data_IF_505493754934
#
_entry.id   IF_505493754934
#
_cell.length_a   1.000
_cell.length_b   1.000
_cell.length_c   1.000
_cell.angle_alpha   90.00
_cell.angle_beta   90.00
_cell.angle_gamma   90.00
#
_symmetry.space_group_name_H-M   'P 1'
#
loop_
_entity.id
_entity.type
_entity.pdbx_description
1 polymer ?
#
# COMPACT_ATOMS: atom_id res chain seq x y z
N UNK A 1 -4.25 4.33 -43.53
CA UNK A 1 -5.82 4.34 -43.82
C UNK A 1 -6.00 5.10 -42.49
N UNK A 2 -6.74 6.24 -42.39
CA UNK A 2 -7.56 6.79 -41.08
C UNK A 2 -8.86 5.84 -40.92
N UNK A 3 -8.86 5.45 -39.76
CA UNK A 3 -10.63 5.28 -39.40
C UNK A 3 -10.61 5.75 -37.91
N UNK A 4 -11.36 6.89 -37.53
CA UNK A 4 -12.11 7.81 -37.52
C UNK A 4 -12.76 6.56 -36.15
N UNK A 5 -13.16 6.60 -35.54
CA UNK A 5 -14.17 5.71 -34.45
C UNK A 5 -14.73 6.73 -33.62
N UNK A 6 -16.04 6.56 -33.21
CA UNK A 6 -17.14 7.68 -32.68
C UNK A 6 -16.53 7.84 -31.28
N UNK A 7 -16.92 8.94 -30.83
CA UNK A 7 -17.13 9.69 -29.23
C UNK A 7 -18.70 8.86 -29.00
N UNK A 8 -18.70 8.11 -28.13
CA UNK A 8 -20.36 7.37 -27.62
C UNK A 8 -19.72 8.04 -25.91
N UNK A 9 -20.81 8.76 -25.73
CA UNK A 9 -21.08 9.31 -24.15
C UNK A 9 -21.09 7.61 -23.56
N UNK A 10 -20.68 7.80 -22.51
CA UNK A 10 -20.83 6.49 -21.52
C UNK A 10 -20.39 7.42 -20.07
N UNK A 11 -21.52 7.59 -19.59
CA UNK A 11 -21.19 8.55 -18.07
C UNK A 11 -20.87 7.31 -17.33
N UNK A 12 -19.49 6.46 -17.05
CA UNK A 12 -19.25 6.00 -16.30
C UNK A 12 -18.41 6.51 -14.88
N UNK A 13 -18.84 7.34 -14.30
CA UNK A 13 -18.74 7.67 -12.74
C UNK A 13 -18.15 6.28 -11.84
N UNK A 14 -16.94 5.68 -12.87
CA UNK A 14 -16.22 4.72 -11.74
C UNK A 14 -15.20 5.29 -10.90
N UNK A 15 -15.38 6.00 -10.49
CA UNK A 15 -14.92 6.79 -9.36
C UNK A 15 -14.11 5.61 -8.88
N UNK A 16 -13.38 4.95 -9.16
CA UNK A 16 -12.13 3.70 -8.53
C UNK A 16 -11.95 4.66 -7.04
N UNK A 17 -12.60 3.88 -6.04
CA UNK A 17 -12.26 4.41 -4.78
C UNK A 17 -10.38 4.80 -4.48
N UNK A 18 -10.05 5.94 -4.80
CA UNK A 18 -8.76 6.28 -4.62
C UNK A 18 -9.36 5.77 -2.59
N UNK A 19 -8.73 5.36 -2.13
CA UNK A 19 -8.43 5.22 -0.57
C UNK A 19 -8.04 6.88 0.04
N UNK A 20 -9.39 7.43 0.38
CA UNK A 20 -8.48 8.67 1.33
C UNK A 20 -7.56 8.26 1.94
N UNK A 21 -6.62 8.88 1.97
CA UNK A 21 -5.47 8.23 2.98
C UNK A 21 -5.99 8.71 4.63
N UNK A 22 -5.58 8.44 5.59
CA UNK A 22 -5.66 8.73 6.76
C UNK A 22 -6.50 10.13 7.14
N UNK A 23 -6.62 10.53 7.83
CA UNK A 23 -7.15 12.22 8.10
C UNK A 23 -6.23 12.80 8.69
N UNK A 24 -5.56 13.50 8.49
CA UNK A 24 -4.40 14.82 9.21
C UNK A 24 -5.90 15.56 10.22
N UNK A 25 -5.83 14.72 11.77
CA UNK A 25 -6.40 15.92 12.57
C UNK A 25 -7.66 14.76 13.15
N UNK A 26 -8.34 15.85 13.88
CA UNK A 26 -9.39 14.84 15.46
C UNK A 26 -10.18 14.09 14.44
N UNK A 27 -10.02 12.44 15.05
CA UNK A 27 -11.09 11.66 15.01
C UNK A 27 -12.80 12.47 14.81
N UNK A 28 -13.68 12.22 13.83
CA UNK A 28 -14.83 12.16 14.11
C UNK A 28 -15.22 11.78 15.12
N UNK A 29 -15.80 12.26 16.46
CA UNK A 29 -16.35 10.83 17.39
C UNK A 29 -17.49 10.56 16.95
N UNK A 30 -18.17 10.37 15.74
CA UNK A 30 -19.00 9.78 15.28
C UNK A 30 -18.84 8.41 14.93
N UNK A 31 -17.17 8.43 14.45
CA UNK A 31 -16.45 6.77 14.49
C UNK A 31 -16.61 5.42 15.20
N UNK A 32 -17.10 4.55 15.07
CA UNK A 32 -16.66 3.72 15.91
C UNK A 32 -14.97 3.58 16.15
N UNK A 33 -14.36 3.06 17.53
CA UNK A 33 -12.87 2.91 17.34
C UNK A 33 -12.22 1.60 16.60
N UNK A 34 -13.54 0.77 16.31
CA UNK A 34 -13.11 -0.52 15.68
C UNK A 34 -12.58 -0.51 14.07
N UNK A 35 -13.11 0.83 13.19
CA UNK A 35 -12.84 1.00 12.35
C UNK A 35 -11.52 1.95 12.20
N UNK A 36 -10.80 2.29 12.96
CA UNK A 36 -10.02 3.07 13.58
C UNK A 36 -8.25 2.06 13.47
N UNK A 37 -7.37 2.62 12.59
CA UNK A 37 -6.23 1.89 13.59
C UNK A 37 -5.26 3.51 13.33
N UNK A 38 -4.61 3.86 14.79
CA UNK A 38 -3.59 4.53 14.89
C UNK A 38 -2.49 4.63 14.00
N UNK A 39 -1.46 5.70 13.12
CA UNK A 39 -0.36 5.60 13.09
C UNK A 39 0.87 5.62 14.41
N UNK A 40 1.72 5.88 13.78
CA UNK A 40 3.17 6.12 14.58
C UNK A 40 3.09 7.86 15.13
N UNK A 41 2.13 8.23 14.42
CA UNK A 41 2.09 9.54 15.19
C UNK A 41 0.24 9.34 15.30
N UNK A 42 0.25 9.65 16.88
CA UNK A 42 -1.19 9.55 17.70
C UNK A 42 -2.51 10.51 16.60
N UNK A 43 -1.67 11.42 16.23
CA UNK A 43 -2.84 12.70 15.87
C UNK A 43 -2.89 12.24 14.05
N UNK A 44 -2.32 11.39 13.71
CA UNK A 44 -2.64 10.40 12.44
C UNK A 44 -3.44 9.17 12.75
N UNK A 45 -4.11 8.82 11.95
CA UNK A 45 -5.29 7.54 11.33
C UNK A 45 -5.43 7.20 10.13
N UNK A 46 -5.82 5.67 10.33
CA UNK A 46 -6.01 4.87 9.19
C UNK A 46 -7.43 4.30 9.63
N UNK A 47 -8.15 3.92 8.23
CA UNK A 47 -9.20 2.98 8.41
C UNK A 47 -8.37 1.57 9.14
N UNK A 48 -9.25 1.08 9.49
CA UNK A 48 -8.56 -0.73 10.38
C UNK A 48 -8.16 -1.86 8.86
N UNK A 49 -9.08 -1.49 8.11
CA UNK A 49 -8.73 -2.35 7.16
C UNK A 49 -7.43 -2.01 6.41
N UNK A 50 -6.87 -1.13 6.30
CA UNK A 50 -5.97 0.15 5.53
C UNK A 50 -4.58 -0.67 6.03
N UNK A 51 -4.72 -1.53 7.68
CA UNK A 51 -3.33 -1.74 8.49
C UNK A 51 -3.18 -2.98 8.02
N UNK A 52 -1.73 -3.21 7.76
CA UNK A 52 -1.23 -4.67 7.47
C UNK A 52 -1.55 -4.98 5.26
N UNK A 53 -1.94 -4.33 5.12
CA UNK A 53 -2.64 -3.84 3.34
C UNK A 53 -1.71 -4.31 2.40
N UNK A 54 -0.27 -3.84 2.68
CA UNK A 54 1.19 -3.76 1.73
C UNK A 54 0.92 -2.48 1.39
N UNK A 55 0.46 -1.63 1.71
CA UNK A 55 0.73 0.11 1.06
C UNK A 55 0.96 0.94 2.53
N UNK A 56 1.53 1.70 2.00
CA UNK A 56 1.93 2.87 3.16
C UNK A 56 0.89 4.14 3.32
N UNK A 57 -0.04 3.55 3.90
CA UNK A 57 -1.18 4.31 4.40
C UNK A 57 -0.83 5.88 5.45
N UNK A 58 -0.14 5.32 6.39
CA UNK A 58 0.32 6.26 7.35
C UNK A 58 1.15 7.57 6.59
N UNK A 59 2.25 7.33 5.86
CA UNK A 59 3.29 7.87 5.47
C UNK A 59 4.65 7.32 6.15
N UNK A 60 4.57 6.75 7.10
CA UNK A 60 5.51 6.18 8.59
C UNK A 60 5.97 4.83 8.11
N UNK A 61 5.10 3.76 7.37
CA UNK A 61 5.03 2.86 7.39
C UNK A 61 4.56 2.08 8.74
N UNK A 62 4.07 2.82 10.15
CA UNK A 62 3.53 2.06 10.81
C UNK A 62 2.39 1.35 10.61
N UNK A 63 1.69 1.47 10.15
CA UNK A 63 0.34 0.41 9.69
C UNK A 63 1.09 -0.56 9.34
N UNK A 64 2.23 -0.82 8.52
CA UNK A 64 3.14 -2.23 7.60
C UNK A 64 3.72 -2.43 8.60
N UNK A 65 4.48 -2.09 9.66
CA UNK A 65 5.75 -2.27 10.53
C UNK A 65 5.32 -2.84 11.70
N UNK A 66 4.20 -2.58 12.12
CA UNK A 66 3.72 -3.18 13.70
C UNK A 66 4.32 -4.69 13.81
N UNK A 67 4.52 -4.99 15.48
CA UNK A 67 4.44 -6.50 15.32
C UNK A 67 3.91 -6.98 14.91
N UNK A 68 4.90 -8.45 14.53
CA UNK A 68 4.04 -9.51 13.73
C UNK A 68 2.83 -10.49 14.30
N UNK A 69 2.43 -10.07 15.85
CA UNK A 69 1.51 -10.32 16.64
C UNK A 69 0.05 -9.33 15.99
N UNK A 70 0.53 -8.44 15.39
CA UNK A 70 -0.50 -7.52 14.50
C UNK A 70 -0.51 -7.25 13.14
N UNK A 71 0.85 -7.82 12.18
CA UNK A 71 0.64 -7.86 10.78
C UNK A 71 1.14 -9.04 10.56
N UNK A 72 0.45 -10.03 9.72
CA UNK A 72 1.19 -11.11 9.58
C UNK A 72 2.67 -11.06 8.37
N UNK A 73 3.39 -11.69 8.79
CA UNK A 73 4.28 -11.75 6.93
C UNK A 73 4.00 -11.50 5.83
N UNK A 74 4.40 -10.66 5.30
CA UNK A 74 4.00 -10.56 3.77
C UNK A 74 3.69 -11.45 2.91
N UNK A 75 2.64 -11.03 2.18
CA UNK A 75 1.62 -12.44 1.52
C UNK A 75 2.02 -12.77 0.65
N UNK A 76 1.36 -13.95 -0.41
CA UNK A 76 2.51 -14.73 -0.99
C UNK A 76 3.14 -14.32 -2.16
N UNK A 77 2.19 -13.00 -2.92
CA UNK A 77 2.66 -12.07 -3.79
C UNK A 77 3.28 -11.46 -3.65
N UNK A 78 4.11 -11.27 -2.54
CA UNK A 78 4.75 -10.43 -2.00
C UNK A 78 6.27 -10.85 -1.38
N UNK A 79 7.39 -10.19 -1.53
CA UNK A 79 8.50 -10.70 -0.83
C UNK A 79 9.14 -9.45 0.33
N UNK A 80 9.79 -9.93 1.19
CA UNK A 80 9.96 -9.26 2.04
C UNK A 80 11.39 -8.77 2.09
N UNK A 81 11.71 -7.21 2.08
CA UNK A 81 13.12 -6.74 2.50
C UNK A 81 12.96 -5.19 2.49
N UNK A 82 14.04 -4.77 3.17
CA UNK A 82 13.80 -3.22 3.48
C UNK A 82 13.93 -2.57 1.71
N UNK A 83 12.61 -1.88 1.75
CA UNK A 83 12.33 -1.08 0.75
C UNK A 83 12.52 0.10 0.30
N UNK A 84 13.54 0.17 -0.76
CA UNK A 84 14.21 1.70 -1.28
C UNK A 84 12.52 2.61 -1.65
N UNK A 85 11.54 2.15 -1.92
CA UNK A 85 10.22 2.22 -2.32
C UNK A 85 9.57 2.50 -1.34
N UNK A 86 9.05 4.33 -1.06
CA UNK A 86 8.45 4.17 0.47
C UNK A 86 7.13 3.93 0.40
N UNK A 87 6.39 3.37 -0.66
CA UNK A 87 5.03 2.66 -0.73
C UNK A 87 5.13 1.42 -0.34
N UNK A 88 5.63 0.42 0.01
CA UNK A 88 5.83 -0.98 0.01
C UNK A 88 6.58 -0.84 1.31
N UNK A 89 7.30 -0.12 2.14
CA UNK A 89 7.27 -0.38 3.60
C UNK A 89 7.94 -1.60 4.38
N UNK A 90 8.20 -2.15 3.22
CA UNK A 90 8.52 -3.87 3.39
C UNK A 90 8.57 -5.22 3.18
N UNK A 91 7.04 -4.91 2.26
CA UNK A 91 6.52 -6.21 1.15
C UNK A 91 6.57 -5.27 -0.24
N UNK A 92 7.52 -5.86 -1.11
CA UNK A 92 7.62 -5.48 -2.32
C UNK A 92 6.60 -6.41 -3.44
N UNK A 93 5.85 -6.49 -4.35
CA UNK A 93 5.06 -7.38 -5.18
C UNK A 93 6.32 -7.81 -5.87
N UNK A 94 5.94 -9.61 -5.72
CA UNK A 94 7.16 -10.50 -6.66
C UNK A 94 7.45 -10.24 -7.92
N UNK A 95 6.42 -9.68 -8.57
CA UNK A 95 6.22 -9.04 -9.98
C UNK A 95 7.49 -8.19 -10.48
N UNK A 96 8.72 -7.53 -9.40
CA UNK A 96 9.45 -6.94 -9.23
C UNK A 96 10.57 -7.28 -9.18
N UNK A 97 10.68 -8.38 -9.25
CA UNK A 97 11.81 -9.60 -8.99
C UNK A 97 12.66 -9.85 -10.39
N UNK A 98 13.66 -8.83 -10.33
CA UNK A 98 15.15 -8.93 -11.36
C UNK A 98 14.39 -8.05 -12.68
N UNK A 99 13.50 -6.80 -12.28
CA UNK A 99 13.30 -5.93 -13.49
C UNK A 99 14.34 -5.19 -13.35
N UNK A 100 15.58 -5.00 -13.33
CA UNK A 100 16.51 -4.34 -13.03
C UNK A 100 16.57 -2.92 -12.36
N UNK A 101 15.64 -2.83 -11.87
CA UNK A 101 15.04 -1.82 -10.93
C UNK A 101 15.50 -1.84 -9.13
N UNK A 102 16.35 -1.23 -8.40
CA UNK A 102 16.73 -1.27 -7.07
C UNK A 102 15.11 -0.93 -6.74
N UNK A 103 14.20 -1.89 -5.39
CA UNK A 103 12.94 -1.65 -4.77
C UNK A 103 13.65 -2.11 -3.39
N UNK A 104 14.58 -3.21 -3.34
CA UNK A 104 14.86 -3.35 -1.77
C UNK A 104 16.73 -2.89 -1.85
N UNK A 105 16.86 -2.41 -0.66
CA UNK A 105 18.23 -1.64 0.05
C UNK A 105 19.63 -2.58 -0.06
N UNK A 106 19.06 -3.71 0.11
CA UNK A 106 19.81 -4.89 -0.13
C UNK A 106 20.39 -5.44 -1.72
N UNK A 107 19.76 -5.19 -2.65
CA UNK A 107 19.24 -5.63 -3.97
C UNK A 107 18.58 -7.16 -4.11
N UNK A 108 18.14 -7.56 -2.79
CA UNK A 108 17.70 -8.74 -2.58
C UNK A 108 16.75 -8.81 -3.65
N UNK A 109 15.84 -8.11 -4.07
CA UNK A 109 15.31 -8.38 -5.55
C UNK A 109 15.71 -8.57 -6.68
N UNK A 110 17.10 -8.30 -6.90
CA UNK A 110 18.00 -8.60 -8.22
C UNK A 110 18.42 -9.87 -7.67
N UNK A 111 19.01 -10.18 -6.72
CA UNK A 111 20.02 -11.58 -6.73
C UNK A 111 19.42 -12.49 -6.15
N UNK A 112 18.36 -12.21 -5.07
CA UNK A 112 17.98 -13.43 -4.19
C UNK A 112 16.02 -13.50 -4.03
N UNK A 113 15.39 -12.95 -5.43
CA UNK A 113 14.19 -12.83 -5.11
C UNK A 113 13.80 -14.97 -5.77
N UNK A 114 12.80 -15.20 -5.54
CA UNK A 114 12.57 -16.82 -5.91
C UNK A 114 11.56 -16.31 -7.34
N UNK A 115 11.82 -15.51 -7.81
CA UNK A 115 10.78 -15.43 -8.93
C UNK A 115 9.00 -15.18 -8.31
N UNK A 116 8.27 -14.74 -9.50
CA UNK A 116 7.14 -15.17 -9.54
C UNK A 116 6.18 -15.97 -9.36
#
# INVERSE_FOLDING_TARGET
MNKIFPQGDANDNAAGAKALPGGAGDMPQSLPSFLVAHCGDPSSWIYSDQKCDGANNCGDCSDELSPVTACPPCGPGWWRCPSTVFGYCGCIPRSLCRDLVQHCSDWSDEYSCPGP
#
